data_IF_637433064164
#
_entry.id   IF_637433064164
#
_cell.length_a   1.000
_cell.length_b   1.000
_cell.length_c   1.000
_cell.angle_alpha   90.00
_cell.angle_beta   90.00
_cell.angle_gamma   90.00
#
_symmetry.space_group_name_H-M   'P 1'
#
loop_
_entity.id
_entity.type
_entity.pdbx_description
1 polymer ?
#
# COMPACT_ATOMS: atom_id res chain seq x y z
N UNK A 1 17.33 3.10 -18.30
CA UNK A 1 15.87 3.64 -18.52
C UNK A 1 15.60 1.98 -19.09
N UNK A 2 14.95 1.36 -18.13
CA UNK A 2 13.92 -0.22 -17.93
C UNK A 2 12.40 0.27 -18.84
N UNK A 3 11.71 -0.14 -19.76
CA UNK A 3 11.06 0.07 -20.26
C UNK A 3 10.32 -1.41 -19.70
N UNK A 4 9.39 -0.92 -18.64
CA UNK A 4 8.42 -1.71 -18.25
C UNK A 4 7.13 -2.41 -19.07
N UNK A 5 7.77 -3.40 -19.84
CA UNK A 5 6.37 -3.93 -20.95
C UNK A 5 5.46 -4.42 -20.46
N UNK A 6 4.42 -3.68 -19.63
CA UNK A 6 3.54 -4.21 -18.88
C UNK A 6 2.42 -5.38 -19.93
N UNK A 7 2.48 -5.21 -21.41
CA UNK A 7 1.68 -5.78 -22.29
C UNK A 7 2.41 -7.01 -22.79
N UNK A 8 3.50 -7.19 -22.86
CA UNK A 8 4.50 -8.36 -23.09
C UNK A 8 4.26 -8.74 -22.01
N UNK A 9 4.40 -8.09 -20.41
CA UNK A 9 4.30 -8.88 -19.95
C UNK A 9 3.40 -9.85 -19.39
N UNK A 10 1.61 -8.96 -19.62
CA UNK A 10 0.49 -10.02 -19.66
C UNK A 10 0.31 -10.90 -20.43
N UNK A 11 1.12 -10.91 -22.31
CA UNK A 11 1.15 -12.12 -22.85
C UNK A 11 2.43 -13.77 -22.20
N UNK A 12 3.09 -13.13 -21.38
CA UNK A 12 3.86 -13.80 -20.95
C UNK A 12 3.13 -14.49 -19.60
N UNK A 13 2.40 -13.86 -19.27
CA UNK A 13 1.93 -14.12 -18.23
C UNK A 13 0.49 -15.36 -18.22
N UNK A 14 -0.02 -14.60 -19.79
CA UNK A 14 -0.91 -15.99 -19.67
C UNK A 14 -0.64 -16.74 -20.26
N UNK A 15 0.19 -16.90 -21.14
CA UNK A 15 1.19 -17.96 -21.42
C UNK A 15 1.63 -18.94 -20.57
N UNK A 16 2.24 -18.63 -19.70
CA UNK A 16 2.98 -19.03 -18.85
C UNK A 16 1.66 -19.83 -17.69
N UNK A 17 0.59 -19.08 -17.28
CA UNK A 17 -0.35 -19.55 -16.69
C UNK A 17 -1.13 -20.49 -17.36
N UNK A 18 -1.36 -20.72 -19.00
CA UNK A 18 -1.55 -21.54 -19.54
C UNK A 18 -0.75 -22.88 -19.72
N UNK A 19 0.52 -22.85 -19.50
CA UNK A 19 1.59 -23.94 -19.82
C UNK A 19 1.69 -24.31 -18.18
N UNK A 20 1.74 -23.75 -17.08
CA UNK A 20 2.06 -24.23 -15.73
C UNK A 20 1.06 -23.45 -14.67
N UNK A 21 0.04 -24.23 -14.74
CA UNK A 21 -1.04 -23.93 -13.75
C UNK A 21 -0.97 -24.45 -12.42
N UNK A 22 0.74 -24.65 -12.08
CA UNK A 22 1.01 -25.00 -10.83
C UNK A 22 2.14 -23.89 -9.83
N UNK A 23 2.44 -23.15 -10.51
CA UNK A 23 3.02 -22.16 -9.89
C UNK A 23 2.95 -20.71 -9.20
N UNK A 24 2.86 -21.33 -8.19
CA UNK A 24 2.08 -19.97 -7.12
C UNK A 24 3.02 -18.49 -7.74
N UNK A 25 4.11 -18.53 -7.97
CA UNK A 25 4.71 -17.20 -8.56
C UNK A 25 4.43 -16.74 -9.54
N UNK A 26 3.60 -17.82 -10.68
CA UNK A 26 3.25 -17.06 -11.93
C UNK A 26 1.58 -16.21 -11.37
N UNK A 27 1.05 -17.23 -10.23
CA UNK A 27 -0.03 -16.70 -10.30
C UNK A 27 -0.42 -15.12 -9.66
N UNK A 28 0.91 -15.21 -8.38
CA UNK A 28 1.79 -14.14 -7.96
C UNK A 28 1.84 -12.67 -8.69
N UNK A 29 2.53 -13.04 -10.22
CA UNK A 29 3.23 -11.87 -10.78
C UNK A 29 1.28 -11.64 -11.55
N UNK A 30 0.56 -12.54 -11.99
CA UNK A 30 -0.45 -12.15 -12.61
C UNK A 30 -1.51 -11.45 -11.72
N UNK A 31 -1.58 -11.40 -10.28
CA UNK A 31 -2.30 -10.52 -9.55
C UNK A 31 -1.28 -9.40 -9.34
N UNK A 32 -0.41 -9.25 -9.28
CA UNK A 32 0.27 -7.66 -9.24
C UNK A 32 0.05 -6.96 -10.94
N UNK A 33 -0.29 -7.39 -11.39
CA UNK A 33 -0.43 -6.91 -12.96
C UNK A 33 -1.59 -6.56 -12.95
N UNK A 34 -2.75 -7.34 -12.57
CA UNK A 34 -4.06 -7.46 -12.23
C UNK A 34 -4.59 -6.04 -11.67
N UNK A 35 -3.62 -6.07 -10.63
CA UNK A 35 -3.68 -4.67 -9.31
C UNK A 35 -3.21 -3.54 -10.21
N UNK A 36 -2.12 -3.24 -10.85
CA UNK A 36 -1.79 -2.41 -11.24
C UNK A 36 -2.39 -1.78 -12.51
N UNK A 37 -3.66 -2.32 -13.22
CA UNK A 37 -4.48 -2.35 -14.04
C UNK A 37 -6.07 -1.76 -13.40
N UNK A 38 -5.52 -1.79 -11.86
CA UNK A 38 -6.71 -1.49 -11.42
C UNK A 38 -7.68 -2.25 -10.76
N UNK A 39 -7.49 -3.65 -11.61
CA UNK A 39 -8.66 -4.79 -11.56
C UNK A 39 -8.09 -5.62 -9.99
N UNK A 40 -8.62 -5.04 -9.16
CA UNK A 40 -8.52 -5.30 -7.46
C UNK A 40 -8.99 -6.96 -7.03
N UNK A 41 -10.58 -7.10 -7.87
CA UNK A 41 -11.12 -8.60 -7.30
C UNK A 41 -10.30 -9.64 -7.88
N UNK A 42 -10.26 -9.29 -9.66
CA UNK A 42 -8.92 -10.62 -10.07
C UNK A 42 -8.09 -11.15 -9.47
N UNK A 43 -7.28 -9.58 -8.71
CA UNK A 43 -5.50 -9.47 -8.32
C UNK A 43 -6.23 -10.57 -6.68
N UNK A 44 -7.35 -10.18 -5.91
CA UNK A 44 -7.19 -11.34 -5.26
C UNK A 44 -7.46 -12.57 -5.43
N UNK A 45 -8.30 -13.20 -6.27
CA UNK A 45 -8.71 -14.29 -6.96
C UNK A 45 -7.66 -15.28 -7.28
N UNK A 46 -6.56 -14.20 -8.01
CA UNK A 46 -5.14 -15.25 -8.83
C UNK A 46 -4.51 -15.06 -7.15
N UNK A 47 -4.36 -14.27 -6.24
CA UNK A 47 -3.51 -14.51 -5.13
C UNK A 47 -4.03 -15.55 -4.45
N UNK A 48 -5.64 -15.79 -4.33
CA UNK A 48 -6.00 -16.94 -3.62
C UNK A 48 -5.90 -18.15 -4.60
N UNK A 49 -5.44 -18.26 -5.25
CA UNK A 49 -5.27 -19.48 -6.34
C UNK A 49 -4.12 -19.85 -5.63
N UNK A 50 -3.08 -18.69 -6.07
CA UNK A 50 -1.39 -18.64 -5.31
C UNK A 50 -1.30 -19.68 -4.48
N UNK A 51 -2.54 -19.13 -3.37
CA UNK A 51 -2.24 -19.75 -1.96
C UNK A 51 -2.35 -20.77 -1.73
N UNK A 52 -3.07 -21.48 -2.22
CA UNK A 52 -3.94 -22.71 -2.51
C UNK A 52 -2.30 -23.72 -3.00
N UNK A 53 -1.70 -22.99 -3.56
CA UNK A 53 -0.25 -23.95 -3.64
C UNK A 53 1.03 -23.76 -2.80
N UNK A 54 0.81 -22.31 -1.75
CA UNK A 54 1.79 -21.81 -1.24
C UNK A 54 1.32 -21.96 -0.29
N UNK A 55 0.54 -22.29 1.07
CA UNK A 55 -0.40 -21.64 2.33
C UNK A 55 0.33 -21.57 3.21
N UNK A 56 1.41 -21.74 2.85
CA UNK A 56 2.36 -20.49 4.34
C UNK A 56 3.22 -19.04 3.60
N UNK A 57 2.48 -18.78 2.31
CA UNK A 57 3.17 -17.47 1.88
C UNK A 57 3.14 -16.31 2.16
N UNK A 58 3.66 -15.63 3.26
CA UNK A 58 3.50 -14.60 4.13
C UNK A 58 2.92 -13.56 2.92
N UNK A 59 3.66 -13.05 1.94
CA UNK A 59 3.68 -12.39 0.92
C UNK A 59 2.14 -12.71 0.28
N UNK A 60 1.63 -13.67 0.25
CA UNK A 60 0.60 -13.66 -0.65
C UNK A 60 -1.08 -13.23 0.75
N UNK A 61 -0.78 -13.65 1.64
CA UNK A 61 -1.70 -12.68 2.81
C UNK A 61 -1.45 -11.51 2.85
N UNK A 62 -0.29 -10.94 2.80
CA UNK A 62 -0.53 -9.81 2.84
C UNK A 62 -0.94 -9.58 1.29
N UNK A 63 -1.17 -9.56 0.52
CA UNK A 63 -0.86 -8.54 -0.88
C UNK A 63 -2.49 -9.18 -1.02
N UNK A 64 -3.47 -10.35 -0.55
CA UNK A 64 -4.50 -10.65 -0.73
C UNK A 64 -5.21 -9.39 0.72
N UNK A 65 -4.52 -9.26 1.80
CA UNK A 65 -5.06 -8.23 2.54
C UNK A 65 -5.21 -6.69 2.27
N UNK A 66 -3.99 -6.38 1.87
CA UNK A 66 -3.90 -5.19 1.01
C UNK A 66 -5.44 -4.61 -0.22
N UNK A 67 -5.40 -6.04 -0.74
CA UNK A 67 -6.48 -5.69 -1.88
C UNK A 67 -7.36 -6.05 -1.35
N UNK A 68 -7.75 -6.20 0.00
CA UNK A 68 -9.40 -6.39 0.58
C UNK A 68 -9.38 -4.94 1.33
N UNK A 69 -8.15 -3.92 1.77
CA UNK A 69 -7.94 -2.86 2.40
C UNK A 69 -8.56 -1.78 1.40
N UNK A 70 -7.68 -1.75 0.22
CA UNK A 70 -8.02 -1.02 -0.99
C UNK A 70 -9.71 -1.01 -1.35
N UNK A 71 -10.19 -1.78 -1.37
CA UNK A 71 -11.72 -1.89 -1.50
C UNK A 71 -12.44 -1.51 -0.47
N UNK A 72 -11.64 -0.83 0.98
CA UNK A 72 -12.91 -0.89 1.87
C UNK A 72 -13.02 -1.97 2.48
N UNK A 73 -12.90 -3.11 2.04
CA UNK A 73 -13.12 -4.79 3.09
C UNK A 73 -12.29 -5.06 4.39
N UNK A 74 -12.49 -4.38 5.68
CA UNK A 74 -11.35 -4.07 6.52
C UNK A 74 -11.16 -5.17 7.44
N UNK A 75 -12.62 -5.92 7.80
CA UNK A 75 -12.82 -7.36 8.17
C UNK A 75 -11.96 -8.15 7.80
N UNK A 76 -12.06 -8.62 6.42
CA UNK A 76 -11.07 -8.86 5.50
C UNK A 76 -9.85 -9.29 5.15
N UNK A 77 -9.85 -7.92 5.31
CA UNK A 77 -8.03 -7.28 4.97
C UNK A 77 -7.41 -7.86 6.39
N UNK A 78 -8.28 -7.72 7.77
CA UNK A 78 -7.34 -7.89 9.47
C UNK A 78 -7.35 -9.05 9.45
N UNK A 79 -8.41 -10.25 8.76
CA UNK A 79 -8.25 -11.32 8.99
C UNK A 79 -6.74 -11.94 8.02
N UNK A 80 -6.57 -11.58 6.77
CA UNK A 80 -5.56 -11.77 6.32
C UNK A 80 -4.42 -11.99 7.03
N UNK A 81 -4.23 -10.29 7.39
CA UNK A 81 -3.23 -9.66 8.45
C UNK A 81 -2.78 -10.18 9.52
N UNK A 82 -3.82 -10.83 10.33
CA UNK A 82 -3.69 -11.49 11.55
C UNK A 82 -3.15 -13.03 11.33
N UNK A 83 -3.70 -13.30 10.15
CA UNK A 83 -2.90 -14.90 9.77
C UNK A 83 -1.57 -14.86 9.26
N UNK A 84 -1.17 -13.52 8.32
CA UNK A 84 0.29 -13.37 8.12
C UNK A 84 0.68 -13.55 9.24
N UNK A 85 0.33 -12.89 10.51
CA UNK A 85 1.07 -12.30 11.71
C UNK A 85 1.35 -13.53 12.84
N UNK A 86 0.18 -14.69 12.33
CA UNK A 86 0.49 -16.17 12.81
C UNK A 86 0.98 -16.94 12.67
N UNK A 87 1.56 -16.70 11.29
CA UNK A 87 2.55 -17.53 10.53
C UNK A 87 4.00 -16.62 10.80
N UNK A 88 3.92 -15.48 11.20
CA UNK A 88 5.45 -14.87 11.21
C UNK A 88 4.94 -13.50 12.33
N UNK A 89 5.09 -14.17 13.64
CA UNK A 89 4.50 -12.45 14.97
C UNK A 89 5.67 -11.69 14.47
N UNK A 90 7.07 -11.87 13.81
CA UNK A 90 7.95 -10.66 13.59
C UNK A 90 8.07 -10.36 11.75
N UNK A 91 6.94 -10.40 11.28
CA UNK A 91 7.18 -10.14 9.99
C UNK A 91 6.83 -8.77 9.78
N UNK A 92 8.06 -7.61 9.26
CA UNK A 92 8.10 -6.54 9.32
C UNK A 92 6.97 -6.25 8.06
N UNK A 93 6.14 -5.11 8.55
CA UNK A 93 4.68 -4.52 8.11
C UNK A 93 3.33 -5.38 8.70
N UNK A 94 3.73 -6.38 9.67
CA UNK A 94 2.31 -7.33 10.05
C UNK A 94 1.83 -5.63 11.18
N UNK A 95 2.15 -5.53 11.66
CA UNK A 95 1.62 -4.38 13.10
C UNK A 95 1.17 -3.07 12.00
N UNK A 96 1.97 -2.48 11.33
CA UNK A 96 1.50 -1.54 10.67
C UNK A 96 0.31 -1.98 9.51
N UNK A 97 0.06 -2.83 9.18
CA UNK A 97 -0.64 -3.24 8.16
C UNK A 97 -2.48 -3.42 9.43
N UNK A 98 -1.66 -3.48 9.97
CA UNK A 98 -3.22 -3.93 11.25
C UNK A 98 -4.30 -2.79 12.03
N UNK A 99 -2.82 -2.05 12.15
CA UNK A 99 -2.91 -0.78 12.86
C UNK A 99 -3.41 0.34 11.85
N UNK A 100 -3.11 0.24 10.47
CA UNK A 100 -3.83 0.90 9.56
C UNK A 100 -5.17 1.37 9.32
N UNK A 101 -5.51 -0.68 8.78
CA UNK A 101 -6.87 -1.27 8.96
C UNK A 101 -7.64 -0.86 10.24
N UNK A 102 -6.97 -1.16 11.26
CA UNK A 102 -7.86 -0.77 12.78
C UNK A 102 -7.96 0.86 12.59
N UNK A 103 -7.05 1.34 12.66
CA UNK A 103 -7.09 3.09 12.23
C UNK A 103 -8.79 3.36 11.22
N UNK A 104 -8.73 2.96 9.87
CA UNK A 104 -9.11 3.14 8.99
C UNK A 104 -11.21 2.74 9.47
N UNK A 105 -10.69 1.87 10.40
CA UNK A 105 -12.34 1.43 11.18
C UNK A 105 -12.71 2.33 12.30
N UNK A 106 -11.72 3.19 12.17
CA UNK A 106 -12.24 4.03 13.23
C UNK A 106 -11.87 4.52 14.76
N UNK A 107 -11.01 3.36 14.87
CA UNK A 107 -10.33 3.00 16.18
C UNK A 107 -8.42 3.42 16.52
N UNK A 108 -8.34 4.63 16.57
CA UNK A 108 -7.28 5.28 16.47
C UNK A 108 -6.36 4.80 18.09
N UNK A 109 -6.84 4.72 19.09
CA UNK A 109 -6.24 4.04 20.09
C UNK A 109 -5.59 2.41 19.87
N UNK A 110 -6.32 1.70 19.21
CA UNK A 110 -6.15 0.32 19.14
C UNK A 110 -4.58 0.67 17.77
N UNK A 111 -5.06 1.43 17.29
CA UNK A 111 -4.06 1.70 15.58
C UNK A 111 -3.28 2.03 16.50
N UNK A 112 -2.73 3.23 17.11
CA UNK A 112 -1.59 3.78 17.82
C UNK A 112 -0.74 2.50 18.44
N UNK A 113 -1.78 1.42 19.47
CA UNK A 113 -0.89 0.71 20.42
C UNK A 113 -0.08 -0.28 19.19
N UNK A 114 -0.25 -0.67 17.91
CA UNK A 114 0.35 -1.54 17.02
C UNK A 114 1.30 -0.85 16.37
N UNK A 115 0.81 0.30 16.21
CA UNK A 115 2.03 1.56 15.49
C UNK A 115 3.31 1.61 16.11
N UNK A 116 3.01 1.39 17.71
CA UNK A 116 4.14 1.96 18.47
C UNK A 116 4.88 0.26 19.10
N UNK A 117 4.32 -0.81 19.02
CA UNK A 117 4.48 -2.12 18.23
C UNK A 117 5.54 -2.48 17.20
N UNK A 118 5.48 -1.38 16.22
CA UNK A 118 5.57 -1.34 14.61
C UNK A 118 7.79 -1.56 15.26
N UNK A 119 8.56 -2.19 14.34
CA UNK A 119 9.84 -2.57 14.53
C UNK A 119 10.85 -1.66 13.51
N UNK A 120 10.11 -1.20 12.58
CA UNK A 120 10.54 -0.48 11.53
C UNK A 120 9.81 0.92 11.50
N UNK A 121 10.91 1.84 11.67
CA UNK A 121 10.85 3.25 12.17
C UNK A 121 10.01 4.32 10.89
N UNK A 122 10.18 4.12 10.06
CA UNK A 122 9.81 4.64 9.12
C UNK A 122 7.59 4.33 9.36
N UNK A 123 7.59 3.39 9.32
CA UNK A 123 6.18 2.74 9.66
C UNK A 123 5.45 2.78 10.54
N UNK A 124 6.08 2.69 11.66
CA UNK A 124 5.96 3.40 12.62
C UNK A 124 5.98 4.76 12.80
N UNK A 125 6.58 6.25 12.30
CA UNK A 125 6.25 7.41 12.36
C UNK A 125 5.15 7.81 11.92
N UNK A 126 4.87 7.06 10.44
CA UNK A 126 3.73 7.15 9.88
C UNK A 126 2.76 6.91 10.25
N UNK A 127 2.34 6.36 10.71
CA UNK A 127 1.53 5.16 11.47
C UNK A 127 0.88 6.14 12.70
N UNK A 128 2.02 6.47 13.70
CA UNK A 128 1.70 7.21 14.51
C UNK A 128 1.46 8.96 14.32
N UNK A 129 1.36 9.67 13.00
CA UNK A 129 1.27 10.81 12.71
C UNK A 129 -0.02 10.66 12.46
N UNK A 130 -0.85 9.27 11.69
CA UNK A 130 -2.12 9.64 11.00
C UNK A 130 -3.01 9.49 12.42
N UNK A 131 -2.62 8.19 13.41
CA UNK A 131 -3.29 7.99 14.75
C UNK A 131 -3.35 9.52 15.49
N UNK A 132 -2.39 9.88 16.06
CA UNK A 132 -2.44 11.38 16.71
C UNK A 132 -3.36 12.08 16.20
N UNK A 133 -2.96 12.07 14.80
CA UNK A 133 -3.94 13.33 14.31
C UNK A 133 -5.55 12.66 14.40
N UNK A 134 -5.83 11.20 13.81
CA UNK A 134 -7.20 11.02 14.42
C UNK A 134 -7.86 11.16 15.87
N UNK A 135 -6.78 11.09 17.04
CA UNK A 135 -7.16 11.44 18.43
C UNK A 135 -7.14 13.28 18.57
N UNK A 136 -7.21 13.70 17.72
CA UNK A 136 -6.88 15.02 17.82
C UNK A 136 -5.58 15.86 18.35
N UNK A 137 -4.03 14.72 18.62
CA UNK A 137 -3.73 15.20 19.08
C UNK A 137 -2.26 15.60 18.39
N UNK A 138 -2.28 16.81 18.18
CA UNK A 138 -2.04 17.47 16.69
C UNK A 138 0.00 18.14 17.05
N UNK A 139 -0.03 18.53 18.39
CA UNK A 139 1.75 18.55 18.32
C UNK A 139 2.42 16.82 18.40
N UNK A 140 2.14 15.93 18.51
CA UNK A 140 2.61 14.36 18.77
C UNK A 140 2.42 14.53 17.46
N UNK A 141 1.30 14.33 16.41
CA UNK A 141 0.94 14.34 15.23
C UNK A 141 1.89 15.07 14.26
N UNK A 142 2.15 16.58 14.39
CA UNK A 142 3.49 17.06 14.02
C UNK A 142 4.79 16.75 14.49
N UNK A 143 5.04 16.18 15.50
CA UNK A 143 6.15 15.77 15.70
C UNK A 143 7.27 14.48 15.03
N UNK A 144 5.90 13.49 15.49
CA UNK A 144 6.14 12.46 14.28
C UNK A 144 6.44 12.29 12.84
N UNK A 145 5.35 13.11 11.97
CA UNK A 145 5.38 13.85 11.02
C UNK A 145 6.29 14.43 10.14
N UNK A 146 7.17 15.29 11.32
CA UNK A 146 8.55 16.09 11.00
C UNK A 146 9.82 15.19 10.75
N UNK A 147 9.55 14.21 12.20
CA UNK A 147 10.40 13.13 11.72
C UNK A 147 11.03 12.21 10.57
N UNK A 148 9.54 11.67 10.32
CA UNK A 148 9.08 11.26 9.23
C UNK A 148 9.60 11.96 7.56
N UNK A 149 9.95 13.07 7.90
CA UNK A 149 10.54 13.77 6.60
C UNK A 149 11.89 13.91 6.59
N UNK A 150 12.73 13.81 7.63
CA UNK A 150 13.71 13.61 7.80
C UNK A 150 14.95 13.24 6.62
N UNK A 151 16.19 13.91 5.88
CA UNK A 151 16.59 13.02 5.11
C UNK A 151 16.67 11.53 4.79
N UNK A 152 16.90 10.94 6.29
CA UNK A 152 17.09 9.32 6.06
C UNK A 152 15.60 8.88 5.61
N UNK A 153 14.45 9.26 5.29
CA UNK A 153 13.44 8.46 4.84
C UNK A 153 13.16 8.97 3.13
N UNK A 154 13.57 10.52 2.84
CA UNK A 154 13.58 11.20 1.79
C UNK A 154 14.33 10.92 0.57
N UNK A 155 15.50 10.20 1.25
CA UNK A 155 16.54 9.34 0.33
C UNK A 155 16.33 7.92 -0.07
N UNK A 156 15.54 7.69 0.63
CA UNK A 156 14.73 5.98 0.68
C UNK A 156 13.51 5.67 0.07
N UNK A 157 13.40 6.69 -1.05
CA UNK A 157 11.46 6.36 -1.94
C UNK A 157 10.43 6.57 -0.93
N UNK A 158 10.42 7.01 0.25
CA UNK A 158 9.14 7.60 0.96
C UNK A 158 8.40 8.49 0.77
N UNK A 159 8.61 9.36 -0.20
CA UNK A 159 7.80 10.49 -0.69
C UNK A 159 6.45 10.37 -0.87
N UNK A 160 5.99 8.76 -1.13
CA UNK A 160 4.53 8.50 -1.55
C UNK A 160 3.80 8.25 -0.80
N UNK A 161 4.57 7.57 0.78
CA UNK A 161 4.05 7.36 2.29
C UNK A 161 3.59 9.00 2.95
N UNK A 162 4.78 9.42 2.61
CA UNK A 162 4.60 11.30 3.73
C UNK A 162 3.17 11.80 3.06
N UNK A 163 3.19 11.40 1.14
CA UNK A 163 1.90 12.11 0.49
C UNK A 163 0.48 11.36 1.50
N UNK A 164 0.66 10.39 1.44
CA UNK A 164 -0.44 9.65 2.07
C UNK A 164 -0.75 9.78 3.51
N UNK A 165 -0.20 10.46 4.45
CA UNK A 165 -0.18 10.84 5.45
C UNK A 165 -0.47 12.10 5.46
N UNK A 166 -0.07 13.24 4.98
CA UNK A 166 -0.50 14.77 4.48
C UNK A 166 -1.70 14.62 3.91
N UNK A 167 -2.27 13.84 3.34
CA UNK A 167 -3.58 13.54 2.51
C UNK A 167 -4.32 12.90 3.30
N UNK A 168 -4.06 12.40 4.32
CA UNK A 168 -5.16 11.86 5.14
C UNK A 168 -5.54 12.77 6.53
N UNK A 169 -3.96 13.74 6.82
CA UNK A 169 -4.39 15.04 7.95
C UNK A 169 -5.46 16.33 6.77
N UNK A 170 -5.27 15.86 5.44
CA UNK A 170 -6.09 16.85 4.91
C UNK A 170 -5.14 17.86 4.19
N UNK A 171 -4.16 17.95 4.16
CA UNK A 171 -2.95 18.91 3.76
C UNK A 171 -2.46 18.11 2.67
N UNK A 172 -3.75 19.16 1.15
CA UNK A 172 -3.60 18.65 0.14
C UNK A 172 -2.52 19.34 -0.76
N UNK A 173 -2.28 20.75 -0.13
CA UNK A 173 -1.38 20.93 -1.47
C UNK A 173 0.42 20.32 -0.94
N UNK A 174 0.87 19.92 0.30
CA UNK A 174 1.83 19.13 0.38
C UNK A 174 2.13 17.23 -0.09
N UNK A 175 0.76 17.67 0.28
CA UNK A 175 0.37 15.96 -0.63
C UNK A 175 0.89 16.04 -2.35
N UNK A 176 0.25 17.05 -2.29
CA UNK A 176 0.70 16.96 -3.96
C UNK A 176 1.97 17.22 -4.27
N UNK A 177 3.06 18.00 -3.86
CA UNK A 177 4.42 18.57 -3.41
C UNK A 177 5.07 17.17 -3.56
N UNK A 178 4.75 16.31 -2.57
CA UNK A 178 5.35 14.76 -2.41
C UNK A 178 5.08 13.84 -3.15
N UNK A 179 4.11 14.03 -3.72
CA UNK A 179 3.48 12.95 -5.18
C UNK A 179 4.41 13.28 -6.86
N UNK A 180 4.47 14.88 -6.26
CA UNK A 180 5.29 14.68 -7.82
C UNK A 180 6.41 14.61 -7.67
N UNK A 181 7.33 15.16 -6.97
CA UNK A 181 8.83 14.48 -5.90
C UNK A 181 9.00 13.29 -6.72
N UNK A 182 7.54 11.90 -5.94
CA UNK A 182 7.95 10.91 -6.43
C UNK A 182 7.91 10.33 -7.64
N UNK A 183 6.96 10.92 -8.32
CA UNK A 183 7.06 10.72 -9.74
C UNK A 183 8.21 11.29 -10.55
N UNK A 184 8.79 12.31 -10.25
CA UNK A 184 9.60 13.11 -11.03
C UNK A 184 10.92 11.83 -10.61
N UNK A 185 11.00 10.88 -9.56
CA UNK A 185 12.34 10.36 -9.07
C UNK A 185 11.98 8.84 -9.72
N UNK A 186 10.72 8.26 -10.97
CA UNK A 186 10.26 7.17 -11.50
C UNK A 186 10.20 6.26 -10.41
N UNK A 187 9.59 6.65 -9.10
CA UNK A 187 9.09 6.33 -7.60
C UNK A 187 8.11 4.62 -8.25
N UNK A 188 8.15 4.05 -8.54
CA UNK A 188 7.67 2.53 -9.08
C UNK A 188 5.99 2.31 -7.92
N UNK A 189 6.34 2.17 -6.90
CA UNK A 189 5.58 1.81 -5.69
C UNK A 189 4.19 2.92 -6.07
N UNK A 190 4.56 3.89 -6.62
CA UNK A 190 2.82 5.11 -7.23
C UNK A 190 1.66 4.41 -7.66
N UNK A 191 2.05 3.46 -8.75
CA UNK A 191 1.64 2.82 -9.26
C UNK A 191 0.13 2.04 -7.83
N UNK A 192 1.09 1.43 -7.35
CA UNK A 192 0.07 0.90 -6.57
C UNK A 192 -0.72 1.61 -5.21
N UNK A 193 -0.19 2.88 -4.93
CA UNK A 193 -0.04 3.13 -4.29
C UNK A 193 -1.49 4.13 -4.23
N UNK A 194 -1.65 4.78 -5.45
CA UNK A 194 -2.28 5.51 -5.56
C UNK A 194 -3.75 5.03 -5.08
N UNK A 195 -4.00 3.92 -5.59
CA UNK A 195 -4.93 2.89 -5.71
C UNK A 195 -5.87 2.86 -4.41
N UNK A 196 -4.60 3.26 -3.04
CA UNK A 196 -5.22 3.04 -1.88
C UNK A 196 -6.30 3.83 -1.46
N UNK A 197 -7.10 3.85 -0.29
CA UNK A 197 -7.79 4.45 0.39
C UNK A 197 -7.27 5.87 0.59
N UNK A 198 -6.32 5.52 1.32
CA UNK A 198 -5.16 6.79 1.89
C UNK A 198 -5.61 8.15 1.00
N UNK A 199 -5.80 8.00 -0.31
CA UNK A 199 -5.83 9.07 -1.20
C UNK A 199 -7.41 9.59 -1.79
N UNK A 200 -8.19 9.01 -0.79
CA UNK A 200 -9.33 9.28 -1.33
C UNK A 200 -9.97 10.98 -0.78
N UNK A 201 -9.27 11.68 0.18
CA UNK A 201 -9.59 12.88 0.22
C UNK A 201 -9.01 13.77 -1.05
N UNK A 202 -7.88 13.47 -1.72
CA UNK A 202 -7.33 13.82 -2.94
C UNK A 202 -8.35 13.60 -4.11
N UNK A 203 -9.04 12.80 -4.44
CA UNK A 203 -9.89 12.27 -5.57
C UNK A 203 -10.72 13.41 -5.78
N UNK A 204 -11.50 14.08 -5.03
CA UNK A 204 -12.32 15.71 -4.94
C UNK A 204 -11.34 16.67 -5.64
N UNK A 205 -10.07 16.78 -5.57
CA UNK A 205 -9.28 17.67 -6.44
C UNK A 205 -8.97 17.25 -7.65
N UNK A 206 -9.18 18.74 -8.70
CA UNK A 206 -9.27 18.54 -9.92
C UNK A 206 -7.79 18.44 -10.69
N UNK A 207 -6.35 17.87 -9.59
CA UNK A 207 -5.44 17.79 -10.02
C UNK A 207 -5.41 16.55 -9.93
N UNK A 208 -6.21 15.90 -9.30
CA UNK A 208 -6.34 14.07 -9.17
C UNK A 208 -6.10 13.37 -10.30
N UNK A 209 -7.27 13.68 -11.00
CA UNK A 209 -7.74 13.15 -12.19
C UNK A 209 -6.10 13.35 -13.21
N UNK A 210 -5.45 14.53 -13.22
CA UNK A 210 -4.56 14.88 -14.07
C UNK A 210 -3.26 13.82 -13.65
N UNK A 211 -3.10 13.54 -11.98
CA UNK A 211 -1.94 13.23 -11.65
C UNK A 211 -2.49 11.64 -12.00
N UNK A 212 -3.34 10.94 -11.72
CA UNK A 212 -3.73 9.62 -11.71
C UNK A 212 -3.59 9.21 -13.31
N UNK A 213 -3.58 9.74 -14.24
CA UNK A 213 -3.69 9.94 -15.70
C UNK A 213 -1.95 9.56 -16.14
N UNK A 214 -1.20 10.57 -15.33
CA UNK A 214 -0.01 10.81 -15.57
C UNK A 214 1.07 9.25 -15.19
N UNK A 215 0.42 8.89 -13.45
CA UNK A 215 1.31 7.73 -13.38
C UNK A 215 0.41 6.99 -13.96
N UNK A 216 -0.63 6.71 -14.05
CA UNK A 216 -0.78 5.58 -15.02
C UNK A 216 -0.98 5.01 -16.22
N UNK A 217 -0.23 6.30 -17.46
CA UNK A 217 0.04 5.97 -18.23
C UNK A 217 1.86 5.48 -18.37
N UNK A 218 2.45 5.13 -17.11
CA UNK A 218 3.71 4.18 -17.26
C UNK A 218 3.06 2.86 -17.42
N UNK A 219 1.85 2.39 -17.33
CA UNK A 219 1.20 0.72 -17.05
C UNK A 219 0.91 0.44 -18.82
N UNK A 220 1.02 1.61 -19.49
CA UNK A 220 0.15 1.28 -21.00
C UNK A 220 1.53 0.96 -21.43
#
# INVERSE_FOLDING_TARGET
MHDFDYSLADQYLQKALSLDGRNALVFRRASTLAWSRGNTERAIELNKEALTLDPMSLALYVNIGVAYYQIEQYDEALDYFNRANTISPNFSQSNYRRGRTILAMGDANAALALFEAEPMDGRRLMGQAMAYWSLGREEESDAALAEFMTDTYLDDDWQPYIAAVLAYRGEIDPAFEMLEQAHEQNNTALIQLILLPDFKNLHSDPRWAVYERKVRAIIK
#
